data_IF_125482131035
#
_entry.id   IF_125482131035
#
_cell.length_a   1.000
_cell.length_b   1.000
_cell.length_c   1.000
_cell.angle_alpha   90.00
_cell.angle_beta   90.00
_cell.angle_gamma   90.00
#
_symmetry.space_group_name_H-M   'P 1'
#
loop_
_entity.id
_entity.type
_entity.pdbx_description
1 polymer ?
#
# COMPACT_ATOMS: atom_id res chain seq x y z
N UNK A 1 41.20 -16.05 -24.35
CA UNK A 1 41.04 -15.71 -23.42
C UNK A 1 41.02 -16.10 -22.18
N UNK A 2 42.30 -16.04 -22.02
CA UNK A 2 42.31 -16.66 -20.53
C UNK A 2 41.85 -15.29 -19.46
N UNK A 3 41.02 -15.48 -18.71
CA UNK A 3 40.54 -14.73 -17.73
C UNK A 3 41.67 -14.59 -16.41
N UNK A 4 41.78 -13.63 -15.99
CA UNK A 4 42.66 -12.69 -14.75
C UNK A 4 42.27 -13.62 -13.49
N UNK A 5 42.76 -14.06 -13.07
CA UNK A 5 42.33 -14.39 -11.62
C UNK A 5 42.71 -13.10 -10.58
N UNK A 6 41.54 -13.07 -10.05
CA UNK A 6 41.22 -11.47 -9.62
C UNK A 6 41.98 -12.39 -7.82
N UNK A 7 43.33 -11.68 -7.72
CA UNK A 7 43.51 -12.26 -6.16
C UNK A 7 43.37 -11.32 -5.27
N UNK A 8 42.48 -12.00 -4.13
CA UNK A 8 41.90 -11.45 -2.51
C UNK A 8 42.49 -12.04 -1.48
N UNK A 9 43.04 -10.51 -1.05
CA UNK A 9 44.22 -10.40 0.20
C UNK A 9 43.42 -10.41 1.10
N UNK A 10 43.41 -11.45 1.78
CA UNK A 10 42.71 -11.46 3.10
C UNK A 10 43.73 -11.32 4.88
N UNK A 11 44.71 -10.40 4.50
CA UNK A 11 45.40 -9.43 5.11
C UNK A 11 46.46 -10.78 6.22
N UNK A 12 46.24 -12.22 5.86
CA UNK A 12 46.97 -13.17 6.50
C UNK A 12 48.19 -13.80 5.45
N UNK A 13 48.71 -12.85 4.50
CA UNK A 13 49.41 -13.75 3.48
C UNK A 13 49.34 -15.00 3.03
N UNK A 14 48.12 -15.25 3.03
CA UNK A 14 47.81 -17.12 2.22
C UNK A 14 47.06 -16.17 1.42
N UNK A 15 47.70 -16.54 0.04
CA UNK A 15 46.75 -16.43 -1.30
C UNK A 15 45.93 -17.32 -1.12
N UNK A 16 44.14 -17.22 -1.62
CA UNK A 16 42.83 -17.92 -1.39
C UNK A 16 43.20 -18.60 -3.28
N UNK A 17 43.66 -19.98 -3.74
CA UNK A 17 43.55 -20.25 -4.61
C UNK A 17 42.39 -20.66 -5.00
N UNK A 18 40.85 -20.37 -5.75
CA UNK A 18 39.63 -21.34 -5.92
C UNK A 18 39.99 -22.45 -6.89
N UNK A 19 41.50 -22.86 -7.20
CA UNK A 19 41.00 -24.04 -8.01
C UNK A 19 41.93 -25.23 -7.50
N UNK A 20 42.09 -24.75 -5.75
CA UNK A 20 42.57 -25.88 -4.96
C UNK A 20 41.60 -25.96 -3.57
N UNK A 21 40.50 -26.05 -4.18
CA UNK A 21 39.24 -26.97 -3.71
C UNK A 21 39.54 -28.11 -3.47
N UNK A 22 39.87 -28.49 -1.79
CA UNK A 22 40.55 -30.27 -2.14
C UNK A 22 39.05 -31.32 -2.63
N UNK A 23 38.90 -31.99 -3.56
CA UNK A 23 38.24 -32.79 -4.04
C UNK A 23 37.29 -33.31 -2.42
N UNK A 24 36.06 -32.90 -1.78
CA UNK A 24 35.45 -33.27 -1.29
C UNK A 24 35.34 -35.00 -1.15
N UNK A 25 36.11 -35.81 -0.76
CA UNK A 25 36.26 -37.17 -0.88
C UNK A 25 35.19 -38.13 -0.03
N UNK A 26 34.39 -37.22 0.89
CA UNK A 26 33.10 -38.09 1.30
C UNK A 26 32.63 -37.01 2.36
N UNK A 27 31.06 -37.25 2.02
CA UNK A 27 29.97 -36.38 2.72
C UNK A 27 30.10 -36.10 3.93
N UNK A 28 29.83 -37.98 4.48
CA UNK A 28 30.30 -38.33 6.06
C UNK A 28 31.49 -37.79 6.72
N UNK A 29 32.31 -37.05 6.27
CA UNK A 29 33.14 -36.43 6.75
C UNK A 29 33.37 -34.88 7.13
N UNK A 30 31.68 -34.66 6.89
CA UNK A 30 31.57 -33.40 7.08
C UNK A 30 29.86 -33.53 7.85
N UNK A 31 29.53 -34.43 8.24
CA UNK A 31 28.22 -34.70 9.29
C UNK A 31 27.06 -34.55 8.62
N UNK A 32 27.11 -34.29 6.89
CA UNK A 32 26.20 -34.05 6.18
C UNK A 32 25.49 -35.61 5.91
N UNK A 33 24.04 -35.70 6.14
CA UNK A 33 23.38 -36.61 5.06
C UNK A 33 22.13 -36.05 3.95
N UNK A 34 22.32 -36.92 2.98
CA UNK A 34 21.41 -36.70 1.70
C UNK A 34 22.37 -37.02 0.36
N UNK A 35 21.76 -36.86 -0.38
CA UNK A 35 22.28 -36.59 -2.35
C UNK A 35 22.58 -35.01 -2.00
N UNK A 36 23.63 -35.29 -2.88
CA UNK A 36 24.36 -34.19 -3.88
C UNK A 36 23.64 -33.48 -4.90
N UNK A 37 23.17 -32.06 -4.58
CA UNK A 37 22.19 -31.64 -5.46
C UNK A 37 23.13 -30.43 -6.37
N UNK A 38 22.86 -30.73 -7.80
CA UNK A 38 23.43 -29.56 -8.43
C UNK A 38 22.96 -27.63 -8.10
N UNK A 39 23.28 -26.92 -7.51
CA UNK A 39 22.60 -25.85 -6.62
C UNK A 39 22.78 -24.63 -8.09
N UNK A 40 23.20 -24.94 -9.19
CA UNK A 40 23.18 -24.03 -10.03
C UNK A 40 22.24 -24.28 -11.25
N UNK A 41 21.31 -25.68 -11.07
CA UNK A 41 20.20 -25.77 -11.97
C UNK A 41 19.23 -24.72 -12.31
N UNK A 42 19.17 -23.81 -10.89
CA UNK A 42 17.99 -22.60 -11.12
C UNK A 42 18.78 -21.45 -11.77
N UNK A 43 20.33 -21.40 -12.01
CA UNK A 43 21.08 -20.08 -12.18
C UNK A 43 20.56 -19.70 -13.25
N UNK A 44 20.14 -18.34 -13.22
CA UNK A 44 19.90 -17.60 -14.67
C UNK A 44 21.06 -16.20 -14.77
N UNK A 45 21.77 -16.12 -15.83
CA UNK A 45 22.61 -14.98 -16.07
C UNK A 45 22.20 -13.75 -16.98
N UNK A 46 22.22 -12.58 -16.53
CA UNK A 46 21.53 -11.87 -17.71
C UNK A 46 22.87 -10.51 -17.91
N UNK A 47 22.70 -10.16 -18.66
CA UNK A 47 23.48 -8.64 -19.13
C UNK A 47 22.86 -7.36 -18.31
N UNK A 48 23.43 -7.17 -17.77
CA UNK A 48 22.87 -6.08 -16.90
C UNK A 48 22.50 -4.56 -17.35
N UNK A 49 23.13 -4.10 -19.10
CA UNK A 49 22.35 -3.54 -20.02
C UNK A 49 21.24 -3.61 -20.35
N UNK A 50 20.21 -4.72 -20.35
CA UNK A 50 19.52 -5.53 -21.03
C UNK A 50 18.63 -5.60 -19.82
N UNK A 51 18.84 -6.07 -18.97
CA UNK A 51 18.15 -6.47 -17.72
C UNK A 51 17.78 -5.77 -16.66
N UNK A 52 18.32 -4.46 -15.94
CA UNK A 52 18.33 -3.53 -14.63
C UNK A 52 17.29 -2.58 -14.64
N UNK A 53 16.17 -2.51 -15.48
CA UNK A 53 15.43 -1.85 -15.90
C UNK A 53 14.08 -2.73 -15.90
N UNK A 54 13.79 -4.43 -15.43
CA UNK A 54 12.22 -5.24 -15.53
C UNK A 54 11.17 -4.36 -15.80
N UNK A 55 10.38 -3.22 -15.06
CA UNK A 55 9.54 -2.62 -15.48
C UNK A 55 9.74 -1.72 -16.80
N UNK A 56 10.41 -0.98 -17.20
CA UNK A 56 10.99 -0.24 -18.21
C UNK A 56 10.83 -1.30 -19.52
N UNK A 57 11.02 -2.43 -19.31
CA UNK A 57 11.62 -3.50 -20.87
C UNK A 57 10.53 -4.31 -20.80
N UNK A 58 8.95 -4.45 -19.75
CA UNK A 58 8.13 -5.13 -19.81
C UNK A 58 8.32 -6.10 -19.16
N UNK A 59 9.34 -6.68 -18.79
CA UNK A 59 9.42 -8.40 -18.24
C UNK A 59 8.71 -8.05 -17.15
N UNK A 60 8.63 -6.74 -15.85
CA UNK A 60 7.49 -6.67 -14.82
C UNK A 60 6.16 -5.98 -15.05
N UNK A 61 5.10 -6.35 -15.16
CA UNK A 61 4.01 -5.37 -15.48
C UNK A 61 3.89 -4.17 -14.31
N UNK A 62 3.94 -2.99 -14.89
CA UNK A 62 3.50 -2.12 -14.25
C UNK A 62 2.12 -2.44 -13.68
N UNK A 63 2.23 -1.57 -12.17
CA UNK A 63 0.93 -1.26 -11.40
C UNK A 63 -0.17 -0.47 -12.36
N UNK A 64 -1.45 -0.84 -12.63
CA UNK A 64 -2.26 -0.62 -13.62
C UNK A 64 -2.91 0.96 -12.72
N UNK A 65 -3.04 2.08 -13.67
CA UNK A 65 -4.31 3.06 -13.04
C UNK A 65 -6.04 2.60 -13.22
N UNK A 66 -6.66 2.27 -12.20
CA UNK A 66 -7.52 1.16 -12.09
C UNK A 66 -8.30 2.07 -11.12
N UNK A 67 -9.61 2.20 -11.53
CA UNK A 67 -11.08 2.58 -10.65
C UNK A 67 -11.91 1.49 -10.05
N UNK A 68 -12.31 1.52 -8.91
CA UNK A 68 -13.59 0.12 -8.63
C UNK A 68 -14.75 1.26 -7.89
N UNK A 69 -15.92 1.00 -8.13
CA UNK A 69 -16.96 1.82 -7.88
C UNK A 69 -17.67 1.05 -6.99
N UNK A 70 -18.86 2.03 -6.47
CA UNK A 70 -19.14 1.98 -5.21
C UNK A 70 -20.67 0.23 -5.00
N UNK A 71 -20.69 0.43 -6.61
CA UNK A 71 -21.67 -0.51 -7.78
C UNK A 71 -21.43 -1.84 -6.99
N UNK A 72 -19.76 -2.20 -6.55
CA UNK A 72 -19.07 -3.58 -6.11
C UNK A 72 -20.11 -3.76 -5.10
N UNK A 73 -20.39 -3.27 -4.10
CA UNK A 73 -21.15 -3.39 -2.89
C UNK A 73 -21.84 -2.74 -2.50
N UNK A 74 -23.07 -2.15 -3.24
CA UNK A 74 -24.22 -1.65 -3.27
C UNK A 74 -25.32 -2.67 -3.01
N UNK A 75 -25.23 -3.94 -2.94
CA UNK A 75 -26.18 -4.88 -2.78
C UNK A 75 -25.45 -6.33 -2.64
N UNK A 76 -26.48 -7.25 -2.34
CA UNK A 76 -26.20 -8.78 -1.93
C UNK A 76 -25.69 -8.85 -1.13
N UNK A 77 -25.13 -10.13 -0.55
CA UNK A 77 -25.27 -10.96 0.75
C UNK A 77 -24.07 -9.93 1.07
N UNK A 78 -24.02 -10.67 2.63
CA UNK A 78 -22.28 -10.21 3.34
C UNK A 78 -20.98 -10.92 2.91
N UNK A 79 -20.12 -10.10 2.34
CA UNK A 79 -19.01 -11.11 1.51
C UNK A 79 -17.89 -9.94 1.96
N UNK A 80 -16.53 -10.44 1.69
CA UNK A 80 -15.78 -9.43 1.46
C UNK A 80 -15.19 -9.62 -0.46
N UNK A 81 -15.05 -8.38 -0.64
CA UNK A 81 -14.88 -7.83 -1.99
C UNK A 81 -13.67 -8.19 -2.80
N UNK A 82 -12.39 -8.18 -2.79
CA UNK A 82 -10.91 -7.84 -2.96
C UNK A 82 -11.27 -7.08 -4.38
N UNK A 83 -10.75 -6.07 -4.27
CA UNK A 83 -10.35 -4.91 -5.53
C UNK A 83 -8.74 -5.59 -6.39
N UNK A 84 -9.31 -6.74 -6.86
CA UNK A 84 -8.24 -7.40 -7.30
C UNK A 84 -7.66 -7.20 -8.73
N UNK A 85 -6.25 -6.85 -8.96
CA UNK A 85 -5.89 -6.74 -10.10
C UNK A 85 -4.38 -7.95 -10.24
N UNK A 86 -4.44 -8.97 -9.54
CA UNK A 86 -3.56 -10.33 -9.77
C UNK A 86 -3.51 -10.37 -10.70
N UNK A 87 -4.01 -10.39 -12.10
CA UNK A 87 -4.04 -11.11 -13.38
C UNK A 87 -3.06 -10.17 -14.04
N UNK A 88 -3.15 -8.28 -14.18
CA UNK A 88 -2.43 -7.57 -14.73
C UNK A 88 -0.94 -7.42 -13.82
N UNK A 89 -1.16 -7.90 -12.80
CA UNK A 89 0.07 -7.81 -12.41
C UNK A 89 0.75 -9.07 -12.51
N UNK A 90 0.61 -10.14 -13.23
CA UNK A 90 1.15 -11.39 -13.25
C UNK A 90 1.27 -12.28 -11.77
N UNK A 91 0.17 -11.85 -10.93
CA UNK A 91 0.54 -12.75 -9.55
C UNK A 91 -0.55 -13.69 -9.56
N UNK A 92 0.10 -14.92 -9.15
CA UNK A 92 -0.33 -16.02 -8.95
C UNK A 92 -0.97 -16.72 -7.66
N UNK A 93 -0.90 -16.14 -6.65
CA UNK A 93 -1.06 -16.81 -5.86
C UNK A 93 -1.88 -16.16 -4.54
N UNK A 94 -3.41 -15.30 -4.96
CA UNK A 94 -4.05 -14.63 -4.43
C UNK A 94 -4.26 -13.20 -5.03
N UNK A 95 -5.18 -12.50 -4.20
CA UNK A 95 -5.39 -11.46 -5.08
C UNK A 95 -4.91 -9.79 -4.21
N UNK A 96 -4.78 -9.34 -4.95
CA UNK A 96 -3.50 -8.02 -4.89
C UNK A 96 -3.85 -7.08 -5.83
N UNK A 97 -4.15 -5.56 -4.97
CA UNK A 97 -4.32 -4.64 -5.61
C UNK A 97 -3.13 -3.59 -5.79
N UNK A 98 -2.03 -3.81 -5.24
CA UNK A 98 -0.63 -3.73 -5.65
C UNK A 98 0.71 -5.21 -5.55
N UNK A 99 1.64 -5.13 -5.99
CA UNK A 99 2.55 -6.34 -5.33
C UNK A 99 2.54 -6.59 -3.80
N UNK A 100 2.53 -4.91 -2.98
CA UNK A 100 2.26 -5.59 -2.02
C UNK A 100 1.36 -5.25 -0.79
N UNK A 101 -0.07 -4.14 -1.66
CA UNK A 101 -1.21 -4.40 -0.85
C UNK A 101 -2.62 -5.07 -1.78
N UNK A 102 -3.20 -5.33 -0.71
CA UNK A 102 -4.68 -5.68 -1.47
C UNK A 102 -5.93 -4.79 -0.83
N UNK A 103 -6.13 -4.06 -1.66
CA UNK A 103 -7.58 -3.67 -1.22
C UNK A 103 -8.97 -4.42 -1.06
N UNK A 104 -10.24 -3.96 -0.13
CA UNK A 104 -11.11 -4.68 -0.01
C UNK A 104 -11.99 -4.38 0.20
N UNK A 105 -13.62 -4.27 -0.57
CA UNK A 105 -14.75 -3.69 0.30
C UNK A 105 -15.43 -4.80 1.08
N UNK A 106 -15.92 -4.72 2.35
CA UNK A 106 -16.55 -5.25 2.46
C UNK A 106 -18.09 -5.35 3.61
N UNK A 107 -18.75 -6.53 2.66
CA UNK A 107 -20.13 -5.59 3.28
C UNK A 107 -20.62 -6.86 3.96
N UNK A 108 -21.82 -6.05 4.95
CA UNK A 108 -22.10 -7.02 5.90
C UNK A 108 -23.84 -6.35 6.12
N UNK A 109 -24.55 -7.34 6.15
CA UNK A 109 -26.22 -6.91 6.31
C UNK A 109 -26.31 -6.62 7.78
N UNK A 110 -27.09 -6.40 7.82
CA UNK A 110 -27.87 -6.00 9.49
C UNK A 110 -27.83 -7.23 9.78
N UNK A 111 -27.21 -7.55 11.37
CA UNK A 111 -27.31 -8.46 12.06
C UNK A 111 -26.26 -9.57 11.75
N UNK A 112 -25.68 -9.71 10.49
CA UNK A 112 -25.02 -10.52 9.95
C UNK A 112 -23.25 -10.28 10.40
N UNK A 113 -22.61 -11.00 10.06
CA UNK A 113 -20.97 -10.96 10.63
C UNK A 113 -20.24 -11.40 9.68
N UNK A 114 -18.80 -11.05 9.20
CA UNK A 114 -17.92 -11.30 8.78
C UNK A 114 -16.83 -11.43 9.50
N UNK A 115 -15.64 -12.45 9.25
CA UNK A 115 -14.31 -13.12 10.27
C UNK A 115 -13.11 -12.58 9.10
N UNK A 116 -12.17 -11.68 9.76
CA UNK A 116 -11.31 -11.41 8.77
C UNK A 116 -10.01 -12.11 9.80
N UNK A 117 -9.21 -12.76 9.04
CA UNK A 117 -7.92 -13.45 9.22
C UNK A 117 -7.04 -13.17 8.66
N UNK A 118 -6.45 -12.41 7.63
CA UNK A 118 -5.20 -13.07 6.61
C UNK A 118 -3.96 -12.99 7.54
N UNK A 119 -3.19 -13.50 6.55
CA UNK A 119 -1.66 -13.47 6.70
C UNK A 119 -0.86 -12.35 6.51
N UNK A 120 -1.23 -11.08 7.09
CA UNK A 120 -0.37 -9.73 7.45
C UNK A 120 0.01 -8.90 8.84
N UNK A 121 0.64 -8.10 8.23
CA UNK A 121 1.40 -7.34 9.47
C UNK A 121 0.78 -6.38 9.70
N UNK A 122 0.17 -5.71 9.29
CA UNK A 122 -0.84 -4.66 9.43
C UNK A 122 -1.96 -4.20 7.99
N UNK A 123 -3.16 -3.97 9.12
CA UNK A 123 -4.70 -4.02 8.31
C UNK A 123 -5.26 -2.90 8.56
N UNK A 124 -6.12 -1.89 7.60
CA UNK A 124 -6.85 -0.61 7.80
C UNK A 124 -7.74 -0.69 7.38
N UNK A 125 -8.64 -0.80 8.34
CA UNK A 125 -10.42 -0.36 8.13
C UNK A 125 -11.18 0.85 8.20
N UNK A 126 -11.57 1.31 7.35
CA UNK A 126 -12.55 2.57 7.51
C UNK A 126 -13.60 2.06 6.97
N UNK A 127 -15.19 2.70 8.31
CA UNK A 127 -16.42 2.27 8.10
C UNK A 127 -16.65 3.45 7.28
N UNK A 128 -17.07 2.99 6.00
CA UNK A 128 -17.57 3.65 4.70
C UNK A 128 -19.19 4.09 5.04
N UNK A 129 -20.07 3.05 5.75
CA UNK A 129 -21.21 3.38 6.33
C UNK A 129 -21.76 2.00 7.29
N UNK A 130 -22.63 2.90 7.96
CA UNK A 130 -22.97 1.48 8.65
C UNK A 130 -22.58 1.52 10.37
N UNK A 131 -23.18 0.75 11.51
CA UNK A 131 -22.32 0.56 12.55
C UNK A 131 -22.34 -0.98 13.48
N UNK A 132 -21.60 -0.91 13.67
CA UNK A 132 -21.43 -2.57 15.13
C UNK A 132 -20.74 -2.60 16.28
N UNK A 133 -20.22 -3.95 16.01
CA UNK A 133 -19.63 -4.29 17.09
C UNK A 133 -18.77 -5.16 16.50
N UNK A 134 -17.21 -4.94 16.99
CA UNK A 134 -15.86 -5.98 16.60
C UNK A 134 -15.58 -6.90 17.69
N UNK A 135 -15.08 -8.37 17.45
CA UNK A 135 -14.69 -8.79 18.70
C UNK A 135 -12.85 -9.15 17.92
N UNK A 136 -11.81 -8.59 18.49
CA UNK A 136 -10.58 -8.72 18.60
C UNK A 136 -9.96 -9.14 19.13
N UNK A 137 -9.50 -10.44 19.50
CA UNK A 137 -8.43 -11.10 20.26
C UNK A 137 -9.46 -11.26 21.53
N UNK A 138 -10.78 -11.50 21.49
CA UNK A 138 -11.12 -11.76 22.90
C UNK A 138 -11.93 -9.77 23.54
N UNK A 139 -11.09 -9.02 23.27
CA UNK A 139 -11.99 -7.41 22.94
C UNK A 139 -12.92 -7.45 22.10
N UNK A 140 -13.73 -6.63 22.87
CA UNK A 140 -14.78 -5.67 22.04
C UNK A 140 -14.41 -4.27 21.35
N UNK A 141 -14.52 -3.90 19.92
CA UNK A 141 -14.90 -2.28 20.29
C UNK A 141 -16.02 -2.24 19.53
N UNK A 142 -16.87 -1.00 19.50
CA UNK A 142 -17.54 -0.57 18.84
C UNK A 142 -17.27 0.71 17.69
N UNK A 143 -18.06 0.32 16.60
CA UNK A 143 -17.63 0.99 15.61
C UNK A 143 -18.79 1.42 14.63
N UNK A 144 -18.18 2.71 13.75
CA UNK A 144 -19.26 3.66 12.89
C UNK A 144 -19.09 4.29 12.03
N UNK A 145 -19.67 4.62 11.53
CA UNK A 145 -19.11 5.45 9.77
C UNK A 145 -18.29 6.58 9.81
N UNK A 146 -17.22 6.66 9.65
CA UNK A 146 -15.95 7.72 9.47
C UNK A 146 -14.91 6.98 10.15
N UNK A 147 -14.98 5.81 11.36
CA UNK A 147 -14.06 5.20 12.10
C UNK A 147 -13.01 4.55 11.02
N UNK A 148 -11.49 4.97 11.57
CA UNK A 148 -11.05 3.84 11.48
C UNK A 148 -10.07 2.84 12.51
N UNK A 149 -9.99 1.89 12.10
CA UNK A 149 -9.00 0.78 12.54
C UNK A 149 -8.25 0.61 12.30
N UNK A 150 -6.75 -0.32 13.25
CA UNK A 150 -6.17 -0.90 12.66
C UNK A 150 -5.75 -1.91 13.47
N UNK A 151 -5.14 -2.88 12.80
CA UNK A 151 -5.00 -4.74 13.74
C UNK A 151 -3.82 -4.64 13.20
N UNK A 152 -2.92 -5.78 13.99
CA UNK A 152 -1.39 -5.76 13.92
C UNK A 152 -1.95 -7.12 13.73
N UNK A 153 -0.57 -8.20 13.29
CA UNK A 153 -0.45 -9.72 12.92
C UNK A 153 -0.99 -10.14 14.07
N UNK A 154 -1.23 -11.73 13.45
CA UNK A 154 -2.08 -12.90 14.40
C UNK A 154 -3.13 -11.80 14.81
N UNK A 155 -4.08 -11.07 14.21
CA UNK A 155 -5.16 -10.62 14.69
C UNK A 155 -6.12 -11.07 13.78
N UNK A 156 -7.51 -12.21 14.96
CA UNK A 156 -8.22 -12.65 14.27
C UNK A 156 -9.45 -12.02 14.73
N UNK A 157 -10.51 -10.69 13.81
CA UNK A 157 -11.67 -9.89 14.16
C UNK A 157 -12.77 -10.32 13.14
N UNK A 158 -13.77 -10.46 14.20
CA UNK A 158 -15.63 -10.82 14.05
C UNK A 158 -15.72 -9.50 13.69
N UNK A 159 -16.47 -8.95 12.93
CA UNK A 159 -16.92 -8.03 12.57
C UNK A 159 -18.64 -8.00 12.55
N UNK A 160 -19.32 -7.82 13.40
CA UNK A 160 -21.07 -7.82 13.79
C UNK A 160 -21.59 -6.68 13.34
N UNK A 161 -22.63 -6.22 12.18
CA UNK A 161 -23.41 -5.36 11.85
C UNK A 161 -24.28 -5.08 12.82
N UNK A 162 -24.59 -3.60 13.23
CA UNK A 162 -25.73 -3.56 14.03
C UNK A 162 -27.04 -2.78 13.27
N UNK A 163 -26.30 -2.18 11.73
CA UNK A 163 -27.00 -1.64 10.70
C UNK A 163 -26.23 -2.27 9.15
N UNK A 164 -27.20 -2.21 8.12
CA UNK A 164 -26.25 -2.39 7.14
C UNK A 164 -24.94 -1.46 7.51
N UNK A 165 -23.97 -2.27 6.80
CA UNK A 165 -22.70 -1.68 6.50
C UNK A 165 -21.57 -1.96 5.48
N UNK A 166 -21.02 -1.11 5.43
CA UNK A 166 -19.98 -1.10 4.45
C UNK A 166 -18.19 -0.96 5.38
N UNK A 167 -17.42 -1.53 4.95
CA UNK A 167 -16.13 -1.25 5.79
C UNK A 167 -15.31 -0.70 4.13
N UNK A 168 -14.14 -0.50 3.81
CA UNK A 168 -13.09 -0.43 3.06
C UNK A 168 -11.65 -1.12 4.21
N UNK A 169 -11.01 -2.10 3.84
CA UNK A 169 -10.28 -2.97 4.30
C UNK A 169 -9.09 -2.98 3.47
N UNK A 170 -7.69 -2.61 3.97
CA UNK A 170 -6.69 -2.69 3.48
C UNK A 170 -5.55 -3.13 4.20
N UNK A 171 -4.73 -4.46 3.63
CA UNK A 171 -3.66 -5.04 4.61
C UNK A 171 -2.57 -5.36 3.32
N UNK A 172 -1.28 -5.95 4.21
CA UNK A 172 -0.30 -6.17 3.21
C UNK A 172 0.27 -7.80 2.97
N UNK A 173 -0.88 -8.12 3.03
CA UNK A 173 -1.02 -9.79 2.73
C UNK A 173 -0.24 -10.33 1.31
N UNK A 174 -0.40 -9.90 0.15
CA UNK A 174 0.69 -9.83 -0.71
C UNK A 174 1.92 -9.60 -1.01
N UNK A 175 2.10 -9.00 -0.14
CA UNK A 175 3.88 -8.61 0.64
C UNK A 175 4.52 -9.89 1.39
N UNK A 176 3.51 -10.57 2.15
CA UNK A 176 3.89 -12.01 2.51
C UNK A 176 3.92 -12.73 2.03
N UNK A 177 2.87 -12.95 1.38
CA UNK A 177 2.84 -14.12 0.07
C UNK A 177 4.36 -14.38 -1.00
N UNK A 178 4.29 -12.80 -1.24
CA UNK A 178 5.61 -12.57 -1.97
C UNK A 178 6.74 -13.35 -1.24
N UNK A 179 7.23 -12.86 -0.27
CA UNK A 179 7.93 -13.46 0.42
C UNK A 179 8.76 -14.19 1.33
N UNK A 180 7.44 -15.12 1.37
CA UNK A 180 7.36 -16.90 1.62
C UNK A 180 7.02 -16.22 2.94
N UNK A 181 6.69 -15.38 4.01
CA UNK A 181 6.26 -14.72 5.11
C UNK A 181 5.27 -15.75 5.69
N UNK A 182 4.96 -15.52 7.45
CA UNK A 182 4.20 -15.37 8.00
C UNK A 182 4.29 -14.08 9.22
N UNK A 183 2.85 -13.71 9.39
CA UNK A 183 2.68 -12.65 10.04
C UNK A 183 2.34 -13.57 11.55
N UNK A 184 3.64 -13.48 12.77
CA UNK A 184 3.26 -14.52 13.78
C UNK A 184 3.27 -13.19 15.42
N UNK A 185 3.74 -12.17 15.35
CA UNK A 185 3.93 -11.27 15.79
C UNK A 185 3.12 -9.72 15.73
N UNK A 186 3.12 -9.52 16.90
CA UNK A 186 2.04 -8.00 16.84
C UNK A 186 3.02 -7.05 16.92
N UNK A 187 3.49 -5.98 16.04
CA UNK A 187 4.26 -4.65 16.22
C UNK A 187 3.74 -3.43 16.88
N UNK A 188 2.52 -3.25 16.97
CA UNK A 188 1.72 -2.24 17.46
C UNK A 188 0.35 -3.01 18.09
N UNK A 189 -0.23 -2.15 19.13
CA UNK A 189 -1.66 -2.83 19.60
C UNK A 189 -2.87 -2.13 18.75
N UNK A 190 -3.35 -3.00 18.35
CA UNK A 190 -5.12 -2.40 17.83
C UNK A 190 -5.62 -0.83 18.01
N UNK A 191 -5.75 -0.13 17.26
CA UNK A 191 -6.06 0.97 17.43
C UNK A 191 -7.08 1.73 16.42
N UNK A 192 -8.05 2.34 17.65
CA UNK A 192 -9.87 3.03 17.09
C UNK A 192 -9.09 4.49 16.53
N UNK A 193 -9.32 4.99 15.35
CA UNK A 193 -8.92 6.42 15.00
C UNK A 193 -11.13 6.96 15.10
N UNK A 194 -11.36 7.96 15.87
CA UNK A 194 -12.80 8.17 15.99
C UNK A 194 -13.08 9.34 14.80
N UNK A 195 -13.97 9.11 13.81
CA UNK A 195 -14.34 10.33 13.04
C UNK A 195 -14.52 11.52 13.65
N UNK A 196 -15.37 11.69 15.04
CA UNK A 196 -14.97 12.98 15.37
C UNK A 196 -13.51 13.31 15.79
N UNK A 197 -12.75 12.82 15.88
CA UNK A 197 -11.40 13.19 16.54
C UNK A 197 -10.56 13.77 15.22
N UNK A 198 -10.75 13.03 14.13
CA UNK A 198 -10.07 13.05 13.09
C UNK A 198 -10.53 14.15 12.13
N UNK A 199 -12.10 14.36 12.66
CA UNK A 199 -12.53 15.79 11.58
C UNK A 199 -12.01 17.06 12.29
N UNK A 200 -12.19 17.00 13.42
CA UNK A 200 -11.34 18.37 14.51
C UNK A 200 -10.23 18.35 14.54
N UNK A 201 -9.38 17.53 14.25
CA UNK A 201 -8.26 18.01 13.41
C UNK A 201 -8.11 18.34 12.44
N UNK A 202 -8.43 17.91 11.05
CA UNK A 202 -8.85 18.22 10.12
C UNK A 202 -9.13 19.63 9.99
N UNK A 203 -10.36 20.31 10.16
CA UNK A 203 -10.49 21.37 10.58
C UNK A 203 -9.76 22.28 11.05
N UNK A 204 -8.83 22.41 12.15
CA UNK A 204 -7.87 22.90 13.05
C UNK A 204 -6.99 23.10 12.06
N UNK A 205 -6.24 21.85 10.81
CA UNK A 205 -5.81 22.29 10.05
C UNK A 205 -6.30 23.00 9.07
N UNK A 206 -7.21 22.87 8.63
CA UNK A 206 -8.18 23.81 7.31
C UNK A 206 -8.55 25.46 7.68
N UNK A 207 -8.45 25.61 8.98
CA UNK A 207 -8.93 26.66 9.43
C UNK A 207 -7.22 27.94 9.72
N UNK A 208 -6.09 27.37 10.07
CA UNK A 208 -5.13 27.86 9.84
C UNK A 208 -4.53 29.00 8.61
N UNK A 209 -4.20 30.02 8.63
CA UNK A 209 -4.18 30.98 7.65
C UNK A 209 -2.74 30.57 6.65
N UNK A 210 -3.28 30.68 5.65
CA UNK A 210 -2.59 30.09 4.58
C UNK A 210 -2.73 28.76 4.31
N UNK A 211 -3.74 27.93 4.89
CA UNK A 211 -4.15 26.47 4.82
C UNK A 211 -3.84 26.14 3.07
N UNK A 212 -5.06 26.88 2.44
CA UNK A 212 -5.15 27.03 1.28
C UNK A 212 -3.87 27.43 0.13
N UNK A 213 -2.88 27.76 1.10
CA UNK A 213 -1.87 28.21 -0.13
C UNK A 213 -0.87 26.50 -0.32
N UNK A 214 -1.38 25.48 0.87
CA UNK A 214 -0.45 24.18 0.41
C UNK A 214 -0.90 23.41 -0.23
N UNK A 215 -0.15 22.70 -0.89
CA UNK A 215 -0.32 21.81 -1.66
C UNK A 215 -1.63 20.45 -1.21
N UNK A 216 -1.95 20.49 0.02
CA UNK A 216 -2.27 19.43 0.77
C UNK A 216 -2.90 19.70 2.39
N UNK A 217 -4.67 19.57 2.15
CA UNK A 217 -4.97 20.07 3.37
C UNK A 217 -5.18 18.64 3.94
N UNK A 218 -4.47 18.08 4.81
CA UNK A 218 -4.39 17.12 5.10
C UNK A 218 -4.19 16.46 6.95
N UNK A 219 -5.00 15.48 7.48
CA UNK A 219 -4.54 15.15 8.60
C UNK A 219 -3.75 13.34 8.59
N UNK A 220 -2.65 13.85 9.14
CA UNK A 220 -1.68 12.02 9.06
C UNK A 220 -2.36 11.22 10.14
N UNK A 221 -2.37 10.01 9.83
CA UNK A 221 -3.06 9.11 11.11
C UNK A 221 -1.80 8.34 11.29
N UNK A 222 -1.00 8.81 12.68
CA UNK A 222 -0.54 7.94 13.20
C UNK A 222 -0.19 7.06 14.10
N UNK A 223 0.15 6.13 14.41
CA UNK A 223 -0.05 4.98 15.86
C UNK A 223 1.46 5.49 16.82
N UNK A 224 1.66 5.08 18.06
CA UNK A 224 2.38 5.93 19.01
C UNK A 224 3.54 4.36 19.03
N UNK A 225 2.98 3.67 18.35
CA UNK A 225 4.59 2.78 18.10
C UNK A 225 4.99 3.17 17.21
N UNK A 226 5.11 4.20 15.98
CA UNK A 226 5.46 4.49 14.98
C UNK A 226 6.13 6.10 14.85
N UNK A 227 7.05 6.10 16.07
CA UNK A 227 7.37 7.54 16.34
C UNK A 227 8.36 7.82 15.08
N UNK A 228 8.70 6.98 14.33
CA UNK A 228 10.34 7.39 13.52
C UNK A 228 9.85 7.69 12.28
N UNK A 229 8.30 7.05 12.19
CA UNK A 229 8.20 6.73 10.63
C UNK A 229 6.56 7.67 10.35
N UNK A 230 6.41 7.57 11.44
CA UNK A 230 4.88 8.74 11.76
C UNK A 230 3.99 8.21 10.88
N UNK A 231 3.70 7.09 11.12
CA UNK A 231 2.98 6.08 10.07
C UNK A 231 1.59 5.27 10.79
N UNK A 232 0.66 5.24 10.17
CA UNK A 232 -0.52 4.61 11.22
C UNK A 232 -0.11 2.87 11.16
N UNK A 233 0.71 1.95 10.93
CA UNK A 233 1.18 0.73 11.15
C UNK A 233 2.61 0.90 10.51
N UNK A 234 3.15 0.57 10.75
CA UNK A 234 4.39 0.48 10.08
C UNK A 234 5.27 -0.19 8.58
N UNK A 235 3.73 -0.92 7.76
CA UNK A 235 3.93 -0.74 6.90
C UNK A 235 2.79 0.80 5.79
N UNK A 236 1.38 0.69 6.04
CA UNK A 236 0.96 1.65 5.96
C UNK A 236 0.96 3.11 6.12
N UNK A 237 0.30 3.88 5.67
CA UNK A 237 0.49 5.54 5.75
C UNK A 237 -0.57 5.44 5.21
N UNK A 238 -1.58 6.52 5.95
CA UNK A 238 -2.49 6.82 5.86
C UNK A 238 -3.18 8.52 6.04
N UNK A 239 -4.31 9.17 5.26
CA UNK A 239 -4.40 10.69 5.48
C UNK A 239 -6.07 10.32 5.66
N UNK A 240 -6.16 11.88 6.14
CA UNK A 240 -7.91 12.45 5.82
C UNK A 240 -7.64 13.47 5.15
N UNK A 241 -7.76 13.41 3.57
CA UNK A 241 -7.66 14.40 2.89
C UNK A 241 -8.90 15.20 2.58
N UNK A 242 -8.74 16.57 3.01
CA UNK A 242 -9.31 17.90 1.85
C UNK A 242 -8.91 18.67 0.88
N UNK A 243 -10.14 17.88 -0.11
CA UNK A 243 -9.52 19.69 -1.45
C UNK A 243 -10.74 20.31 -1.38
N UNK A 244 -10.44 21.61 -1.15
CA UNK A 244 -11.66 22.90 -1.13
C UNK A 244 -11.60 22.92 -2.57
N UNK A 245 -13.50 23.59 -2.22
CA UNK A 245 -13.92 24.11 -3.49
C UNK A 245 -13.31 24.70 -4.29
N UNK A 246 -13.36 24.66 -5.66
CA UNK A 246 -12.38 25.22 -7.23
C UNK A 246 -11.03 25.41 -6.56
N UNK A 247 -9.97 24.17 -5.96
CA UNK A 247 -9.26 24.30 -5.82
C UNK A 247 -8.32 23.07 -6.71
N UNK A 248 -7.38 22.87 -6.71
CA UNK A 248 -5.93 21.86 -7.51
C UNK A 248 -5.14 21.63 -6.24
N UNK A 249 -4.57 20.51 -6.30
CA UNK A 249 -3.26 19.89 -6.13
C UNK A 249 -2.59 19.49 -6.74
N UNK A 250 -1.03 20.84 -6.56
CA UNK A 250 -0.25 20.35 -7.67
C UNK A 250 0.33 19.19 -7.65
N UNK A 251 0.80 18.58 -9.18
CA UNK A 251 1.36 17.63 -9.56
C UNK A 251 2.53 17.28 -8.61
N UNK A 252 2.57 15.79 -8.26
CA UNK A 252 3.36 15.09 -7.20
C UNK A 252 3.59 13.86 -7.71
N UNK A 253 4.56 13.61 -7.05
CA UNK A 253 4.34 11.76 -7.40
C UNK A 253 5.44 11.58 -5.68
N UNK A 254 5.36 9.79 -5.66
CA UNK A 254 6.22 8.89 -4.73
C UNK A 254 6.15 7.73 -5.20
N UNK A 255 7.35 6.61 -4.75
CA UNK A 255 7.79 5.55 -5.11
C UNK A 255 6.13 4.59 -4.26
N UNK A 256 5.65 4.96 -3.25
CA UNK A 256 4.82 4.10 -2.74
C UNK A 256 3.31 3.93 -3.49
N UNK A 257 2.67 2.99 -3.61
CA UNK A 257 1.40 2.74 -4.05
C UNK A 257 0.72 3.84 -3.35
N UNK A 258 -0.42 4.13 -3.55
CA UNK A 258 -1.65 4.64 -3.15
C UNK A 258 -2.98 4.01 -3.87
N UNK A 259 -3.68 3.68 -2.71
CA UNK A 259 -5.37 2.52 -3.02
C UNK A 259 -6.22 4.52 -2.08
N UNK A 260 -6.53 5.31 -3.37
CA UNK A 260 -7.56 6.26 -2.59
C UNK A 260 -8.82 6.09 -2.65
N UNK A 261 -9.57 5.98 -1.71
CA UNK A 261 -10.35 6.00 -1.06
C UNK A 261 -11.86 7.23 -1.19
N UNK A 262 -12.80 7.50 -1.96
CA UNK A 262 -13.68 8.82 -2.30
C UNK A 262 -14.43 8.83 -1.27
N UNK A 263 -14.55 9.53 -0.51
CA UNK A 263 -15.39 9.46 0.96
C UNK A 263 -16.72 10.42 0.24
N UNK A 264 -16.26 11.61 -0.30
CA UNK A 264 -17.71 12.41 -0.86
C UNK A 264 -16.66 13.25 -2.10
N UNK A 265 -17.71 13.47 -3.22
CA UNK A 265 -17.42 14.35 -4.27
C UNK A 265 -18.32 14.99 -5.18
N UNK A 266 -18.37 15.93 -5.60
CA UNK A 266 -19.41 16.24 -6.44
C UNK A 266 -18.61 16.40 -8.25
N UNK A 267 -19.98 16.05 -8.89
CA UNK A 267 -19.22 16.05 -10.53
C UNK A 267 -18.29 17.01 -10.96
N UNK A 268 -16.91 16.74 -10.95
CA UNK A 268 -16.12 17.89 -11.71
C UNK A 268 -14.68 17.77 -10.56
N UNK A 269 -14.90 16.56 -9.82
CA UNK A 269 -13.64 16.25 -9.01
C UNK A 269 -12.75 15.02 -10.05
N UNK A 270 -11.84 14.94 -9.64
CA UNK A 270 -10.98 14.23 -10.89
C UNK A 270 -9.32 14.27 -10.17
N UNK A 271 -8.64 12.98 -10.94
CA UNK A 271 -6.93 13.04 -10.51
C UNK A 271 -6.80 12.41 -12.18
N UNK A 272 -5.56 13.37 -12.43
CA UNK A 272 -4.81 13.60 -13.40
C UNK A 272 -3.01 12.60 -12.80
N UNK A 273 -3.42 11.31 -14.08
CA UNK A 273 -1.81 10.80 -13.48
C UNK A 273 -1.00 10.62 -15.30
N UNK A 274 0.58 10.69 -14.63
CA UNK A 274 0.98 10.55 -15.85
C UNK A 274 2.09 10.30 -16.06
N UNK A 275 3.20 9.88 -16.55
CA UNK A 275 4.35 9.70 -16.69
C UNK A 275 5.67 11.39 -16.66
N UNK A 276 5.43 12.07 -17.64
CA UNK A 276 6.18 13.15 -17.57
C UNK A 276 5.55 14.59 -17.09
N UNK A 277 6.09 15.33 -16.74
CA UNK A 277 5.58 17.04 -17.00
C UNK A 277 6.27 17.78 -18.13
N UNK A 278 5.25 18.97 -18.43
CA UNK A 278 5.84 19.79 -19.09
C UNK A 278 6.87 20.92 -18.91
N UNK A 279 7.28 21.49 -19.06
CA UNK A 279 8.05 23.17 -18.92
C UNK A 279 7.32 23.70 -17.94
N UNK A 280 6.24 23.64 -17.70
CA UNK A 280 5.13 24.09 -16.45
C UNK A 280 5.19 23.76 -15.40
N UNK A 281 5.29 22.09 -15.51
CA UNK A 281 5.28 21.36 -14.37
C UNK A 281 3.76 20.83 -14.41
N UNK A 282 3.20 20.53 -15.89
CA UNK A 282 1.48 20.23 -15.64
C UNK A 282 2.17 18.83 -16.21
N UNK A 283 1.00 17.86 -15.98
CA UNK A 283 1.23 16.60 -16.39
C UNK A 283 0.93 16.19 -18.16
N UNK A 284 1.84 15.44 -18.87
CA UNK A 284 1.61 15.70 -20.09
C UNK A 284 0.74 14.25 -20.30
N UNK A 285 -0.22 14.51 -21.71
CA UNK A 285 -1.01 13.42 -22.07
C UNK A 285 -1.93 12.32 -20.54
N UNK A 286 -2.61 13.06 -19.44
CA UNK A 286 -2.57 12.56 -18.51
C UNK A 286 -3.49 11.46 -18.72
N UNK A 287 -3.65 10.44 -18.20
CA UNK A 287 -4.91 9.71 -17.96
C UNK A 287 -5.59 10.26 -16.51
N UNK A 288 -6.98 10.44 -17.02
CA UNK A 288 -7.61 11.07 -15.83
C UNK A 288 -8.82 9.98 -15.54
N UNK A 289 -9.21 10.30 -13.84
CA UNK A 289 -9.95 9.51 -13.22
C UNK A 289 -10.74 10.23 -12.51
N UNK A 290 -11.84 10.29 -12.83
CA UNK A 290 -13.42 11.03 -12.19
C UNK A 290 -13.46 10.32 -10.71
N UNK A 291 -13.80 11.08 -10.03
CA UNK A 291 -14.47 10.74 -8.22
C UNK A 291 -15.84 10.39 -8.31
N UNK A 292 -15.47 8.95 -8.51
CA UNK A 292 -17.03 8.21 -7.27
C UNK A 292 -16.95 8.49 -6.19
N UNK A 293 -18.05 8.95 -4.91
CA UNK A 293 -18.34 8.92 -3.77
C UNK A 293 -18.73 7.12 -3.49
N UNK A 294 -17.81 6.71 -2.36
CA UNK A 294 -17.70 5.55 -2.17
C UNK A 294 -16.94 4.74 -2.77
N UNK A 295 -16.09 4.70 -4.20
CA UNK A 295 -15.50 4.39 -4.68
C UNK A 295 -14.06 4.68 -4.55
N UNK A 296 -13.08 3.67 -5.01
CA UNK A 296 -11.73 3.60 -4.80
C UNK A 296 -10.93 3.73 -6.27
N UNK A 297 -9.61 3.80 -6.16
CA UNK A 297 -8.71 3.76 -7.31
C UNK A 297 -7.28 3.58 -6.94
N UNK A 298 -6.52 3.45 -7.86
CA UNK A 298 -5.27 3.27 -7.63
C UNK A 298 -4.41 4.09 -8.00
N UNK A 299 -3.31 4.81 -7.67
CA UNK A 299 -1.70 5.70 -7.80
C UNK A 299 -1.16 4.88 -8.09
N UNK A 300 -0.70 4.87 -9.20
CA UNK A 300 0.39 3.66 -9.35
C UNK A 300 1.75 4.26 -8.95
N UNK A 301 2.92 3.63 -8.44
CA UNK A 301 4.01 3.80 -7.83
C UNK A 301 4.74 5.09 -8.91
N UNK A 302 5.70 6.18 -8.87
CA UNK A 302 6.08 6.86 -9.31
C UNK A 302 5.54 8.11 -10.51
N UNK A 303 4.52 7.56 -10.98
CA UNK A 303 3.70 8.16 -11.79
C UNK A 303 2.87 9.70 -10.62
N UNK A 304 3.96 11.12 -11.56
CA UNK A 304 2.63 12.26 -11.45
C UNK A 304 1.35 12.34 -11.68
N UNK A 305 0.90 12.80 -10.20
CA UNK A 305 -0.53 12.54 -9.91
C UNK A 305 -1.12 14.34 -9.69
N UNK A 306 -2.16 14.48 -9.69
CA UNK A 306 -2.53 15.73 -9.18
C UNK A 306 -4.27 15.91 -9.38
N UNK A 307 -4.48 16.52 -8.13
CA UNK A 307 -6.08 16.25 -7.66
C UNK A 307 -6.88 17.55 -7.82
N UNK A 308 -7.75 17.70 -8.63
CA UNK A 308 -8.87 18.55 -9.30
C UNK A 308 -10.08 18.41 -8.67
N UNK A 309 -10.50 19.31 -7.76
CA UNK A 309 -12.10 20.14 -7.78
C UNK A 309 -12.34 21.41 -8.41
N UNK A 310 -13.40 21.14 -9.40
CA UNK A 310 -13.57 22.25 -10.24
C UNK A 310 -15.37 22.66 -9.98
N UNK A 311 -15.58 21.07 -8.62
CA UNK A 311 -17.21 21.59 -8.21
C UNK A 311 -17.17 22.79 -7.05
N UNK A 312 -18.42 23.04 -7.11
CA UNK A 312 -18.59 24.08 -5.92
C UNK A 312 -18.78 23.52 -4.48
N UNK A 313 -18.02 22.88 -4.07
CA UNK A 313 -17.95 22.60 -2.97
C UNK A 313 -16.85 21.22 -2.90
N UNK A 314 -16.54 21.32 -1.35
CA UNK A 314 -15.25 20.54 -1.10
C UNK A 314 -15.70 18.79 -0.83
N UNK A 315 -14.01 18.35 -1.08
CA UNK A 315 -14.35 16.72 -1.68
C UNK A 315 -13.35 16.20 -0.54
N UNK A 316 -13.62 14.88 0.22
CA UNK A 316 -12.45 14.27 0.92
C UNK A 316 -12.47 13.04 0.15
N UNK A 317 -11.06 12.33 0.92
CA UNK A 317 -10.27 10.99 0.11
C UNK A 317 -9.39 10.96 1.59
N UNK A 318 -9.49 9.36 1.45
CA UNK A 318 -8.49 8.93 2.29
C UNK A 318 -7.63 8.02 1.19
N UNK A 319 -6.35 8.43 1.14
CA UNK A 319 -5.26 7.68 0.20
C UNK A 319 -4.67 7.29 1.67
N UNK A 320 -4.44 5.85 1.00
CA UNK A 320 -3.61 4.45 1.82
C UNK A 320 -2.14 3.74 0.88
N UNK A 321 -1.48 4.32 1.74
CA UNK A 321 -0.10 3.88 0.84
C UNK A 321 0.96 2.82 1.46
N UNK A 322 1.49 1.78 0.90
CA UNK A 322 2.64 1.09 1.76
C UNK A 322 3.84 2.26 1.84
N UNK A 323 3.72 3.51 2.12
CA UNK A 323 4.51 4.56 2.41
C UNK A 323 5.17 4.19 3.53
N UNK A 324 4.65 3.46 4.77
CA UNK A 324 5.23 3.39 5.59
C UNK A 324 6.95 2.33 5.75
N UNK A 325 6.55 1.28 4.85
CA UNK A 325 7.08 0.26 4.25
C UNK A 325 8.19 1.31 4.01
N UNK A 326 8.13 2.54 2.50
CA UNK A 326 8.98 2.66 1.70
C UNK A 326 9.59 3.59 2.78
N UNK A 327 9.00 4.76 3.59
CA UNK A 327 9.77 5.23 4.95
C UNK A 327 10.89 4.50 5.47
N UNK A 328 10.41 3.22 6.15
CA UNK A 328 11.84 2.26 6.92
C UNK A 328 12.26 1.64 6.13
N UNK A 329 12.58 1.78 4.75
CA UNK A 329 13.15 1.24 3.85
C UNK A 329 14.37 2.67 3.81
N UNK A 330 14.30 3.35 4.11
CA UNK A 330 14.60 5.55 3.35
C UNK A 330 14.81 5.27 1.85
N UNK A 331 13.27 4.47 0.96
CA UNK A 331 13.37 4.93 -0.22
C UNK A 331 12.12 5.88 -0.56
N UNK A 332 11.43 6.38 0.53
CA UNK A 332 10.11 7.31 0.17
C UNK A 332 10.86 8.38 0.19
N UNK A 333 10.51 8.54 -1.81
CA UNK A 333 10.95 10.71 -1.97
C UNK A 333 9.45 11.14 -2.75
N UNK A 334 9.01 11.70 -1.94
CA UNK A 334 7.78 12.49 -2.38
C UNK A 334 8.23 13.66 -3.33
N UNK A 335 8.15 13.93 -4.83
CA UNK A 335 8.27 15.02 -5.24
C UNK A 335 7.31 15.85 -5.78
N UNK A 336 7.44 16.99 -5.82
CA UNK A 336 6.96 17.94 -6.28
C UNK A 336 6.53 18.63 -7.47
N UNK A 337 5.81 19.18 -8.23
CA UNK A 337 6.24 20.27 -9.51
C UNK A 337 6.69 21.10 -9.04
N UNK A 338 7.52 22.07 -10.02
CA UNK A 338 7.89 23.17 -9.54
C UNK A 338 6.73 24.11 -10.04
N UNK A 339 5.60 23.92 -10.72
CA UNK A 339 4.62 24.75 -10.84
C UNK A 339 4.06 25.58 -9.51
N UNK A 340 4.11 26.85 -9.94
CA UNK A 340 3.75 27.85 -8.66
C UNK A 340 1.82 28.45 -8.94
#
# INVERSE_FOLDING_TARGET
MTAELVKVDNGDGEVFDPTIAAPMTNVADYGFEGRFDDWADDARYFEYSKAANPIGSGHTSPVPITSFGRQLYAGGATRIIPLDLSNELNLKDGPATSPALVANFVRIQWGEQVETSPNATSQLYYVISGRGVSAVNGRRVHWEEGDFLTMPAATRATFHAETDATLYWVHDEPLLRHLGARATEPRFRATKFRRADVVAHLDQIASRPGANDKSRVSVLLANAAQEQTLTITHVLWAMFGLLPANQEQRPHRHQSVALDLILDAKPGCYTLLGTHLDERGNIVDPTRVEWEPGGAFVTPPGLWHAHFNESGAPAHLIPIQDAGLQTYLRSLDIRFSDRR
#
